data_IF_230409766339
#
_entry.id   IF_230409766339
#
_cell.length_a   1.000
_cell.length_b   1.000
_cell.length_c   1.000
_cell.angle_alpha   90.00
_cell.angle_beta   90.00
_cell.angle_gamma   90.00
#
_symmetry.space_group_name_H-M   'P 1'
#
loop_
_entity.id
_entity.type
_entity.pdbx_description
1 polymer ?
#
# COMPACT_ATOMS: atom_id res chain seq x y z
N UNK A 1 16.65 -7.98 5.05
CA UNK A 1 15.22 -8.22 5.37
C UNK A 1 14.42 -6.85 4.49
N UNK A 2 13.61 -7.15 4.17
CA UNK A 2 12.48 -5.70 3.38
C UNK A 2 11.81 -5.90 5.14
N UNK A 3 11.63 -4.59 5.78
CA UNK A 3 10.47 -4.55 6.93
C UNK A 3 9.47 -4.39 6.29
N UNK A 4 8.43 -5.09 7.25
CA UNK A 4 7.40 -5.56 7.19
C UNK A 4 6.65 -3.90 7.50
N UNK A 5 5.37 -3.78 6.80
CA UNK A 5 4.83 -2.34 6.89
C UNK A 5 2.94 -3.19 7.39
N UNK A 6 2.65 -2.40 8.11
CA UNK A 6 1.16 -2.66 8.48
C UNK A 6 -0.11 -2.27 7.39
N UNK A 7 -0.28 -2.83 6.40
CA UNK A 7 -1.14 -2.56 5.63
C UNK A 7 -2.37 -2.23 5.94
N UNK A 8 -3.40 -0.98 5.49
CA UNK A 8 -4.85 -1.00 6.31
C UNK A 8 -5.82 -0.65 5.23
N UNK A 9 -5.19 -1.23 3.87
CA UNK A 9 -6.34 -1.37 2.58
C UNK A 9 -5.44 -1.03 1.49
N UNK A 10 -6.63 -0.82 0.43
CA UNK A 10 -6.02 -0.46 -0.99
C UNK A 10 -7.45 0.47 -1.56
N UNK A 11 -7.14 1.10 -2.29
CA UNK A 11 -7.71 2.31 -3.52
C UNK A 11 -7.75 1.51 -4.35
N UNK A 12 -8.75 1.39 -4.79
CA UNK A 12 -8.63 1.04 -6.47
C UNK A 12 -9.65 2.48 -6.77
N UNK A 13 -8.98 3.46 -7.88
CA UNK A 13 -9.35 4.25 -8.64
C UNK A 13 -9.11 4.48 -10.46
N UNK A 14 -10.36 4.73 -10.62
CA UNK A 14 -10.86 5.10 -12.33
C UNK A 14 -10.53 6.68 -12.36
N UNK A 15 -9.99 7.19 -13.22
CA UNK A 15 -10.13 8.34 -13.83
C UNK A 15 -10.12 8.66 -15.56
N UNK A 16 -11.07 9.00 -15.95
CA UNK A 16 -10.67 9.58 -17.45
C UNK A 16 -9.69 10.40 -18.30
N UNK A 17 -9.12 10.90 -17.42
CA UNK A 17 -7.79 11.56 -18.06
C UNK A 17 -6.66 10.68 -17.42
N UNK A 18 -6.44 9.68 -16.55
CA UNK A 18 -5.14 9.29 -15.57
C UNK A 18 -4.80 7.76 -15.69
N UNK A 19 -6.86 7.65 -16.31
CA UNK A 19 -7.00 5.94 -16.27
C UNK A 19 -7.03 4.91 -15.13
N UNK A 20 -6.81 4.16 -15.18
CA UNK A 20 -6.96 3.09 -13.89
C UNK A 20 -5.68 3.36 -13.38
N UNK A 21 -6.26 3.11 -11.66
CA UNK A 21 -4.71 3.30 -10.87
C UNK A 21 -5.15 2.63 -9.46
N UNK A 22 -4.41 1.75 -8.49
CA UNK A 22 -4.80 1.47 -7.17
C UNK A 22 -3.17 2.11 -6.50
N UNK A 23 -3.87 2.67 -5.24
CA UNK A 23 -3.02 2.33 -3.83
C UNK A 23 -3.40 1.96 -2.87
N UNK A 24 -1.77 1.40 -1.91
CA UNK A 24 -1.60 0.74 -0.86
C UNK A 24 -1.97 1.97 0.10
N UNK A 25 -2.87 1.54 1.25
CA UNK A 25 -2.52 2.32 2.22
C UNK A 25 -2.28 1.43 3.41
N UNK A 26 -1.12 2.12 4.17
CA UNK A 26 -0.42 1.75 4.82
C UNK A 26 0.21 2.43 6.52
N UNK A 27 -0.23 1.91 7.69
CA UNK A 27 -0.03 2.87 8.75
C UNK A 27 1.26 3.22 8.56
N UNK A 28 1.76 4.59 8.50
CA UNK A 28 2.83 5.53 8.65
C UNK A 28 3.32 6.32 9.89
N UNK A 29 4.12 6.87 10.03
CA UNK A 29 4.27 7.34 11.80
C UNK A 29 4.09 8.68 11.19
N UNK A 30 3.56 9.04 12.10
CA UNK A 30 2.95 10.45 12.32
C UNK A 30 4.13 11.11 12.13
N UNK A 31 3.91 12.24 11.33
CA UNK A 31 5.49 13.42 11.03
C UNK A 31 5.65 14.98 12.22
N UNK A 32 6.36 14.68 13.02
CA UNK A 32 6.36 15.99 13.88
C UNK A 32 6.48 16.80 12.43
N UNK A 33 6.44 18.62 12.59
CA UNK A 33 6.23 19.83 11.98
C UNK A 33 6.74 20.49 13.10
N UNK A 34 7.76 21.50 12.94
CA UNK A 34 8.47 22.39 13.43
C UNK A 34 9.32 23.33 12.42
N UNK A 35 7.89 24.28 11.96
CA UNK A 35 8.15 25.51 11.12
C UNK A 35 8.20 26.70 12.08
N UNK A 36 8.54 27.80 11.33
CA UNK A 36 8.51 29.20 11.95
C UNK A 36 6.61 29.26 11.76
N UNK A 37 5.70 28.76 11.21
CA UNK A 37 4.76 29.52 11.48
C UNK A 37 3.53 28.14 11.82
N UNK A 38 4.12 26.92 12.29
CA UNK A 38 3.02 25.93 12.47
C UNK A 38 4.36 24.95 13.56
N UNK A 39 3.86 24.43 14.44
CA UNK A 39 4.77 23.60 15.26
C UNK A 39 3.41 22.10 15.67
N UNK A 40 4.12 21.03 15.46
CA UNK A 40 2.97 19.92 15.59
C UNK A 40 3.96 18.64 16.66
N UNK A 41 3.73 18.26 17.28
CA UNK A 41 4.61 17.20 18.04
C UNK A 41 3.53 15.96 18.16
N UNK A 42 3.67 14.27 17.63
CA UNK A 42 3.49 13.60 17.17
C UNK A 42 3.66 12.33 18.37
N UNK A 43 2.26 11.44 18.42
CA UNK A 43 2.77 9.92 19.08
C UNK A 43 1.69 9.05 18.38
N UNK A 44 2.43 7.67 17.64
CA UNK A 44 1.90 6.69 17.37
C UNK A 44 1.46 7.35 15.71
N UNK A 45 0.97 6.24 14.55
CA UNK A 45 0.74 6.53 13.14
C UNK A 45 -0.34 6.51 12.75
N UNK A 46 -0.43 6.63 11.55
CA UNK A 46 -1.91 7.31 10.93
C UNK A 46 -1.72 6.68 9.39
N UNK A 47 -2.89 6.28 8.82
CA UNK A 47 -3.28 5.67 7.36
C UNK A 47 -3.06 6.95 6.61
N UNK A 48 -3.52 8.41 6.93
CA UNK A 48 -3.52 9.49 6.05
C UNK A 48 -2.25 9.64 5.14
N UNK A 49 -2.51 9.79 3.98
CA UNK A 49 -1.62 10.33 3.08
C UNK A 49 -1.75 11.84 2.92
N UNK A 50 -0.54 12.92 3.81
CA UNK A 50 -1.03 14.19 3.41
C UNK A 50 -0.47 14.41 1.93
N UNK A 51 -1.31 15.11 1.18
CA UNK A 51 -0.94 15.43 -0.63
C UNK A 51 0.22 16.21 -0.54
N UNK A 52 0.77 16.84 0.49
CA UNK A 52 1.81 17.91 0.60
C UNK A 52 3.48 17.25 1.24
N UNK A 53 2.95 16.66 1.79
CA UNK A 53 4.10 15.66 2.45
C UNK A 53 4.48 14.12 2.28
N UNK A 54 3.33 13.40 1.60
CA UNK A 54 3.54 12.38 1.57
C UNK A 54 3.29 11.69 0.29
N UNK A 55 4.35 10.81 0.04
CA UNK A 55 3.92 10.05 -1.47
C UNK A 55 2.72 8.47 -0.94
N UNK A 56 1.96 8.66 -1.84
CA UNK A 56 0.66 7.94 -2.09
C UNK A 56 1.84 6.29 -2.61
N UNK A 57 1.53 5.73 -2.13
CA UNK A 57 2.75 3.64 -2.30
C UNK A 57 1.73 3.28 -3.40
N UNK A 58 1.70 3.50 -4.89
CA UNK A 58 0.86 2.80 -5.42
C UNK A 58 1.42 1.59 -5.40
N UNK A 59 0.29 0.23 -5.98
CA UNK A 59 0.67 -0.87 -6.22
C UNK A 59 -0.12 -1.39 -7.98
N UNK A 60 0.99 -2.63 -8.33
CA UNK A 60 0.45 -2.54 -9.81
C UNK A 60 -1.46 -3.08 -9.55
N UNK A 61 -1.63 -2.55 -10.99
CA UNK A 61 -3.81 -2.41 -10.87
C UNK A 61 -3.77 -3.58 -11.60
N UNK A 62 -2.96 -4.75 -12.08
CA UNK A 62 -3.57 -6.19 -11.97
C UNK A 62 -3.88 -6.58 -10.82
N UNK A 63 -2.48 -6.31 -9.83
CA UNK A 63 -2.57 -7.44 -8.90
C UNK A 63 -3.53 -6.42 -7.59
N UNK A 64 -3.73 -5.59 -7.28
CA UNK A 64 -4.44 -5.11 -7.20
C UNK A 64 -6.17 -5.39 -7.17
N UNK A 65 -6.62 -5.51 -8.39
CA UNK A 65 -7.83 -5.92 -8.90
C UNK A 65 -7.66 -7.68 -8.50
N UNK A 66 -6.79 -8.42 -8.62
CA UNK A 66 -6.61 -9.66 -8.46
C UNK A 66 -6.77 -9.80 -6.93
N UNK A 67 -6.64 -9.24 -6.05
CA UNK A 67 -6.82 -9.28 -4.71
C UNK A 67 -7.98 -8.51 -4.28
N UNK A 68 -8.77 -8.15 -4.61
CA UNK A 68 -10.08 -7.57 -4.34
C UNK A 68 -10.79 -8.22 -5.22
N UNK A 69 -10.47 -8.91 -6.14
CA UNK A 69 -12.12 -10.15 -6.74
C UNK A 69 -11.44 -11.82 -5.74
N UNK A 70 -10.37 -11.61 -5.25
CA UNK A 70 -10.06 -12.78 -4.95
C UNK A 70 -10.65 -12.69 -3.28
N UNK A 71 -10.19 -11.71 -2.60
CA UNK A 71 -10.82 -11.08 -1.22
C UNK A 71 -9.25 -11.49 -0.09
N UNK A 72 -8.21 -11.83 -1.18
CA UNK A 72 -6.87 -12.22 -0.44
C UNK A 72 -6.13 -11.28 0.43
N UNK A 73 -6.71 -10.25 0.27
CA UNK A 73 -6.43 -9.09 1.03
C UNK A 73 -6.29 -8.94 2.54
N UNK A 74 -6.17 -9.24 3.34
CA UNK A 74 -6.43 -8.95 5.26
C UNK A 74 -5.80 -7.77 5.49
N UNK A 75 -7.04 -6.37 5.40
CA UNK A 75 -6.23 -5.19 6.14
C UNK A 75 -6.22 -5.79 7.82
N UNK A 76 -5.63 -4.60 8.24
CA UNK A 76 -4.47 -4.43 9.46
C UNK A 76 -3.84 -5.84 9.72
N UNK A 77 -2.90 -5.84 8.89
CA UNK A 77 -2.01 -7.44 9.37
C UNK A 77 -0.90 -6.64 8.62
N UNK A 78 0.29 -7.55 8.98
CA UNK A 78 2.08 -6.68 8.58
C UNK A 78 1.92 -8.08 7.11
N UNK A 79 2.37 -7.22 6.27
CA UNK A 79 3.34 -7.63 4.81
C UNK A 79 4.66 -6.87 4.38
N UNK A 80 5.47 -8.06 3.88
CA UNK A 80 6.53 -7.26 3.48
C UNK A 80 6.24 -6.69 1.69
N UNK A 81 6.78 -6.06 1.56
CA UNK A 81 6.18 -5.69 0.03
C UNK A 81 7.55 -5.69 -0.91
N UNK A 82 7.08 -6.76 -1.91
CA UNK A 82 7.97 -6.40 -3.24
C UNK A 82 7.77 -5.01 -3.89
N UNK A 83 8.80 -4.49 -4.41
CA UNK A 83 8.79 -3.65 -5.00
C UNK A 83 9.76 -3.37 -6.22
N UNK A 84 9.16 -3.20 -7.40
CA UNK A 84 9.21 -3.14 -8.84
C UNK A 84 9.16 -2.00 -9.15
N UNK A 85 10.30 -1.44 -10.60
CA UNK A 85 9.81 -0.04 -11.14
C UNK A 85 9.00 -0.69 -12.28
N UNK A 86 8.08 0.26 -12.26
CA UNK A 86 6.79 0.53 -13.53
C UNK A 86 6.98 0.66 -14.77
N UNK A 87 7.26 -1.07 -15.48
CA UNK A 87 7.78 -0.58 -16.78
C UNK A 87 6.77 0.24 -17.70
N UNK A 88 5.97 0.55 -17.61
CA UNK A 88 4.88 0.98 -18.28
C UNK A 88 4.86 2.88 -17.79
N UNK A 89 5.40 3.10 -17.39
CA UNK A 89 5.34 4.33 -16.59
C UNK A 89 6.89 4.23 -15.69
N UNK A 90 8.12 4.14 -16.02
CA UNK A 90 9.48 4.43 -15.34
C UNK A 90 9.62 5.82 -14.60
N UNK A 91 8.89 6.69 -14.58
CA UNK A 91 9.02 7.98 -14.24
C UNK A 91 8.01 8.20 -12.66
N UNK A 92 7.02 7.01 -12.84
CA UNK A 92 6.21 7.12 -11.17
C UNK A 92 7.27 6.40 -10.22
N UNK A 93 8.63 5.73 -10.61
CA UNK A 93 9.31 5.23 -9.94
C UNK A 93 8.72 3.61 -9.37
N UNK A 94 9.16 3.31 -8.37
CA UNK A 94 8.41 1.87 -7.98
C UNK A 94 7.21 1.68 -7.00
N UNK A 95 6.56 0.76 -7.98
CA UNK A 95 5.09 0.59 -7.16
C UNK A 95 5.25 -1.46 -6.23
N UNK A 96 4.46 -1.66 -5.63
CA UNK A 96 4.17 -2.85 -4.87
C UNK A 96 3.53 -3.89 -6.07
N UNK A 97 4.50 -4.79 -6.28
CA UNK A 97 3.89 -5.90 -7.07
C UNK A 97 3.70 -7.23 -6.29
N UNK A 98 3.98 -7.19 -5.21
CA UNK A 98 3.00 -8.09 -3.97
C UNK A 98 3.56 -7.68 -3.04
N UNK A 99 2.40 -8.34 -2.48
CA UNK A 99 2.00 -8.78 -0.95
C UNK A 99 2.58 -9.68 -0.33
N UNK A 100 3.62 -9.78 0.84
CA UNK A 100 3.55 -11.20 1.13
C UNK A 100 3.18 -11.07 3.15
N UNK A 101 2.28 -12.36 3.03
CA UNK A 101 1.93 -12.10 4.27
C UNK A 101 2.86 -12.88 5.68
N UNK A 102 3.12 -11.72 6.77
CA UNK A 102 3.72 -11.98 7.73
C UNK A 102 3.34 -13.52 8.66
N UNK A 103 2.64 -13.32 8.76
CA UNK A 103 1.54 -14.08 9.87
C UNK A 103 1.33 -15.30 9.08
N UNK A 104 1.43 -16.76 9.32
CA UNK A 104 0.80 -17.61 8.79
C UNK A 104 -0.42 -18.27 8.91
N UNK A 105 -1.12 -17.77 9.50
CA UNK A 105 -2.55 -17.55 9.26
C UNK A 105 -3.21 -17.29 8.26
N UNK A 106 -2.46 -15.37 7.79
CA UNK A 106 -2.25 -15.02 6.39
C UNK A 106 -1.71 -15.26 5.56
N UNK A 107 -0.70 -15.97 5.89
CA UNK A 107 0.09 -17.11 4.48
C UNK A 107 -1.13 -18.30 3.94
N UNK A 108 -1.68 -18.65 4.91
CA UNK A 108 -2.51 -19.60 4.64
C UNK A 108 -3.92 -19.02 3.71
N UNK A 109 -4.61 -17.97 4.30
CA UNK A 109 -5.99 -17.37 3.87
C UNK A 109 -5.24 -16.74 2.37
N UNK A 110 -4.00 -16.42 2.17
CA UNK A 110 -3.66 -15.96 1.17
C UNK A 110 -3.42 -16.58 -0.18
N UNK A 111 -2.97 -18.28 0.44
CA UNK A 111 -2.79 -18.97 -1.03
C UNK A 111 -4.26 -19.88 -1.28
N UNK A 112 -4.97 -20.13 -0.02
CA UNK A 112 -6.19 -19.92 -0.38
C UNK A 112 -6.85 -19.21 -1.61
N UNK A 113 -6.93 -17.92 -1.05
CA UNK A 113 -7.86 -17.14 -2.08
C UNK A 113 -6.92 -16.77 -3.48
N UNK A 114 -5.76 -17.29 -3.33
CA UNK A 114 -5.10 -16.81 -4.65
C UNK A 114 -5.34 -17.92 -5.22
N UNK A 115 -5.58 -19.19 -5.23
CA UNK A 115 -5.71 -20.46 -6.11
C UNK A 115 -6.94 -20.38 -6.24
N UNK A 116 -7.72 -20.07 -5.74
CA UNK A 116 -9.45 -19.87 -6.08
C UNK A 116 -10.27 -19.95 -7.00
N UNK A 117 -9.54 -19.38 -8.14
CA UNK A 117 -9.90 -19.05 -9.64
C UNK A 117 -8.92 -18.47 -10.46
#
# INVERSE_FOLDING_TARGET
MTKAVFVLGMDITWNSARGDSAQLNISRPLREINSEKFKRRTVGESGDVNPQWDQPLMIDYDYATKLERTGALVPRREYELRLEINPTDPLAGAIVTELIPVDDEIKQHFQASMKGK
#
